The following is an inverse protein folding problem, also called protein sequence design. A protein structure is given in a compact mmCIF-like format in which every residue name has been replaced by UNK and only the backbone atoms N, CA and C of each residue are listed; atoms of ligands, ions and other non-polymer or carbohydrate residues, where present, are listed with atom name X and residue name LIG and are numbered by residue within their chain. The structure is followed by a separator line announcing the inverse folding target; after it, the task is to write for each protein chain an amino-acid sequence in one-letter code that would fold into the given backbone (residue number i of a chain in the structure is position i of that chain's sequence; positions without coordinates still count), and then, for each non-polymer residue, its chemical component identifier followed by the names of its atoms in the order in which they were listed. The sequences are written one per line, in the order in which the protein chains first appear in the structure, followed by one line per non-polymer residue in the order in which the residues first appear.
data_IF_599997487099
#
_entry.id   IF_599997487099
#
_cell.length_a   1.000
_cell.length_b   1.000
_cell.length_c   1.000
_cell.angle_alpha   90.00
_cell.angle_beta   90.00
_cell.angle_gamma   90.00
#
_symmetry.space_group_name_H-M   'P 1'
#
loop_
_entity.id
_entity.type
_entity.pdbx_description
1 polymer ?
#
# COMPACT_ATOMS: atom_id res chain seq x y z
N UNK A 1 -6.84 2.68 21.62
CA UNK A 1 -7.38 3.47 22.37
C UNK A 1 -6.13 4.67 22.10
N UNK A 2 -4.77 4.34 22.03
CA UNK A 2 -3.42 4.92 22.30
C UNK A 2 -3.16 5.49 20.97
N UNK A 3 -3.64 4.96 19.62
CA UNK A 3 -3.50 5.00 18.15
C UNK A 3 -3.75 6.53 17.66
N UNK A 4 -5.29 7.09 18.13
CA UNK A 4 -5.92 8.08 17.95
C UNK A 4 -5.18 8.67 19.11
N UNK A 5 -4.44 9.30 19.79
CA UNK A 5 -3.90 9.79 20.52
C UNK A 5 -2.96 11.41 19.64
N UNK A 6 -3.44 12.51 20.34
CA UNK A 6 -2.23 13.57 19.59
C UNK A 6 -0.91 13.56 20.33
N UNK A 7 -0.09 13.06 18.92
CA UNK A 7 2.00 12.56 19.99
C UNK A 7 2.47 12.30 18.83
N UNK A 8 3.92 12.10 18.49
CA UNK A 8 4.33 11.24 17.87
C UNK A 8 4.06 9.95 17.81
N UNK A 9 4.04 8.69 17.26
CA UNK A 9 4.38 7.66 17.15
C UNK A 9 5.56 7.07 17.63
N UNK A 10 5.73 6.18 18.50
CA UNK A 10 6.59 6.13 18.97
C UNK A 10 7.76 5.04 18.19
N UNK A 11 9.35 5.33 17.71
CA UNK A 11 10.08 4.28 17.17
C UNK A 11 9.91 2.80 17.53
N UNK A 12 9.48 2.50 18.59
CA UNK A 12 9.60 1.18 19.41
C UNK A 12 7.68 0.71 18.42
N UNK A 13 7.08 1.24 18.05
CA UNK A 13 5.75 0.73 17.37
C UNK A 13 5.85 0.25 15.91
N UNK A 14 6.98 0.41 15.62
CA UNK A 14 7.69 0.12 13.94
C UNK A 14 8.55 -1.05 14.16
N UNK A 15 8.90 -1.35 15.31
CA UNK A 15 9.98 -2.50 15.28
C UNK A 15 9.00 -3.59 14.89
N UNK A 16 9.90 -4.70 14.73
CA UNK A 16 9.01 -6.40 13.92
C UNK A 16 9.68 -7.33 15.57
N UNK A 17 9.12 -8.38 14.64
CA UNK A 17 9.44 -9.16 15.44
C UNK A 17 10.73 -10.35 14.81
N UNK A 18 10.89 -9.80 13.07
CA UNK A 18 11.91 -10.11 12.39
C UNK A 18 12.88 -8.86 11.58
N UNK A 19 14.10 -8.46 12.51
CA UNK A 19 14.33 -7.39 11.96
C UNK A 19 15.43 -7.50 11.06
N UNK A 20 15.26 -8.54 10.20
CA UNK A 20 16.69 -9.26 9.50
C UNK A 20 15.98 -8.42 8.33
N UNK A 21 17.16 -8.02 7.11
CA UNK A 21 16.98 -7.57 5.81
C UNK A 21 15.65 -7.88 4.90
N UNK A 22 15.00 -6.97 4.67
CA UNK A 22 14.24 -7.39 3.96
C UNK A 22 14.29 -7.94 2.86
N UNK A 23 15.19 -7.41 2.30
CA UNK A 23 15.92 -8.38 0.59
C UNK A 23 15.95 -10.03 1.01
N UNK A 24 16.38 -10.13 2.15
CA UNK A 24 16.49 -11.87 2.41
C UNK A 24 15.62 -12.41 3.14
N UNK A 25 14.72 -12.10 3.31
CA UNK A 25 13.01 -12.69 3.62
C UNK A 25 12.46 -12.42 2.73
N UNK A 26 12.18 -11.92 1.24
CA UNK A 26 12.15 -11.80 -0.04
C UNK A 26 12.57 -12.49 -1.24
N UNK A 27 14.23 -12.98 -0.78
CA UNK A 27 15.03 -13.54 -1.53
C UNK A 27 14.20 -14.59 -2.74
N UNK A 28 13.38 -15.20 -2.26
CA UNK A 28 12.74 -16.44 -2.33
C UNK A 28 11.40 -16.10 -3.18
N UNK A 29 10.97 -16.28 -4.54
CA UNK A 29 10.10 -15.82 -5.17
C UNK A 29 8.75 -16.86 -4.36
N UNK A 30 7.66 -15.89 -4.20
CA UNK A 30 6.66 -16.53 -3.57
C UNK A 30 4.94 -16.28 -4.10
N UNK A 31 5.10 -17.40 -5.28
CA UNK A 31 4.10 -16.88 -6.27
C UNK A 31 2.54 -17.39 -5.41
N UNK A 32 2.17 -16.40 -4.89
CA UNK A 32 1.04 -16.99 -3.54
C UNK A 32 0.10 -15.67 -3.37
N UNK A 33 -0.83 -15.75 -3.91
CA UNK A 33 -2.12 -14.91 -3.04
C UNK A 33 -2.64 -15.17 -1.54
N UNK A 34 -2.26 -13.90 -0.99
CA UNK A 34 -2.62 -14.15 0.48
C UNK A 34 -3.55 -13.83 0.38
N UNK A 35 -4.57 -13.45 0.05
CA UNK A 35 -6.09 -13.10 -0.01
C UNK A 35 -7.35 -14.23 -1.04
N UNK A 36 -8.09 -13.77 -0.65
CA UNK A 36 -9.51 -14.90 -1.54
C UNK A 36 -9.65 -14.01 -2.82
N UNK A 37 -10.08 -14.96 -3.39
CA UNK A 37 -10.97 -14.64 -5.19
C UNK A 37 -11.72 -13.11 -4.85
N UNK A 38 -12.57 -13.71 -3.61
CA UNK A 38 -13.64 -11.83 -3.18
C UNK A 38 -13.36 -10.76 -2.78
N UNK A 39 -12.03 -11.10 -1.91
CA UNK A 39 -11.45 -9.85 -1.80
C UNK A 39 -10.53 -9.01 -3.17
N UNK A 40 -10.22 -10.10 -3.71
CA UNK A 40 -9.52 -9.59 -4.82
C UNK A 40 -10.40 -9.28 -5.78
N UNK A 41 -10.95 -9.52 -5.88
CA UNK A 41 -12.79 -8.60 -6.70
C UNK A 41 -12.98 -7.71 -6.10
N UNK A 42 -13.21 -7.41 -4.65
CA UNK A 42 -13.26 -5.88 -4.02
C UNK A 42 -12.20 -5.27 -3.91
N UNK A 43 -10.92 -5.49 -4.19
CA UNK A 43 -10.00 -4.56 -4.28
C UNK A 43 -10.02 -4.39 -5.89
N UNK A 44 -10.34 -4.61 -6.88
CA UNK A 44 -10.33 -4.74 -8.09
C UNK A 44 -11.88 -4.01 -8.64
N UNK A 45 -12.48 -3.60 -8.38
CA UNK A 45 -13.91 -2.68 -8.01
C UNK A 45 -13.07 -1.62 -7.10
N UNK A 46 -12.47 -1.54 -6.03
CA UNK A 46 -11.91 -0.15 -5.59
C UNK A 46 -11.33 0.74 -6.39
N UNK A 47 -10.45 -0.47 -7.12
CA UNK A 47 -9.47 0.54 -7.97
C UNK A 47 -10.05 0.96 -9.20
N UNK A 48 -11.01 0.48 -10.05
CA UNK A 48 -11.63 0.53 -10.68
C UNK A 48 -12.44 2.07 -10.81
N UNK A 49 -12.96 1.64 -9.99
CA UNK A 49 -13.56 3.31 -9.11
C UNK A 49 -13.22 4.48 -8.72
N UNK A 50 -11.59 4.25 -8.61
CA UNK A 50 -10.85 5.48 -8.15
C UNK A 50 -9.95 5.74 -8.79
N UNK A 51 -8.96 4.69 -9.76
CA UNK A 51 -7.95 5.22 -10.27
C UNK A 51 -8.14 5.31 -12.07
N UNK A 52 -7.46 6.54 -12.06
CA UNK A 52 -8.18 7.35 -13.83
C UNK A 52 -7.51 6.79 -15.16
N UNK A 53 -8.72 6.48 -15.67
CA UNK A 53 -8.27 5.80 -16.94
C UNK A 53 -7.50 6.25 -17.63
N UNK A 54 -6.39 5.32 -18.10
CA UNK A 54 -5.13 5.77 -19.27
C UNK A 54 -4.07 6.05 -18.50
N UNK A 55 -3.98 6.39 -16.87
CA UNK A 55 -3.16 6.73 -16.25
C UNK A 55 -1.95 6.02 -15.73
N UNK A 56 -0.74 6.36 -15.78
CA UNK A 56 0.48 5.99 -15.30
C UNK A 56 0.40 5.72 -13.54
N UNK A 57 0.54 4.52 -13.35
CA UNK A 57 -0.03 3.79 -11.89
C UNK A 57 1.44 3.31 -11.27
N UNK A 58 1.66 4.03 -9.87
CA UNK A 58 2.43 2.79 -9.02
C UNK A 58 2.02 1.96 -8.58
N UNK A 59 2.32 1.00 -8.71
CA UNK A 59 2.00 -0.53 -7.77
C UNK A 59 3.09 -0.65 -6.86
N UNK A 60 2.88 0.08 -5.10
CA UNK A 60 4.16 -0.21 -4.26
C UNK A 60 4.01 -1.05 -3.60
N UNK A 61 5.06 -1.49 -3.24
CA UNK A 61 5.00 -2.90 -2.62
C UNK A 61 5.19 -3.97 -3.60
N UNK A 62 5.02 -3.78 -4.95
CA UNK A 62 4.09 -4.84 -5.68
C UNK A 62 5.04 -6.19 -5.59
N UNK A 63 4.47 -7.32 -6.38
CA UNK A 63 4.73 -8.80 -6.52
C UNK A 63 4.08 -9.41 -7.54
N UNK A 64 4.15 -10.51 -7.74
CA UNK A 64 3.51 -11.20 -8.64
C UNK A 64 1.87 -11.33 -9.39
N UNK A 65 0.98 -10.48 -8.66
CA UNK A 65 -0.41 -9.93 -8.92
C UNK A 65 -0.72 -8.61 -8.60
N UNK A 66 -1.20 -7.78 -9.29
CA UNK A 66 -1.80 -6.12 -8.99
C UNK A 66 -2.81 -5.97 -8.64
N UNK A 67 -4.35 -6.99 -9.09
CA UNK A 67 -5.46 -7.24 -8.29
C UNK A 67 -6.57 -6.41 -9.23
N UNK A 68 -6.02 -5.64 -10.69
CA UNK A 68 -6.55 -4.44 -11.66
C UNK A 68 -7.49 -5.62 -12.08
N UNK A 69 -8.52 -5.05 -12.44
CA UNK A 69 -9.58 -6.23 -13.25
C UNK A 69 -9.25 -5.46 -14.77
N UNK A 70 -9.50 -6.27 -15.54
CA UNK A 70 -9.52 -5.81 -16.85
C UNK A 70 -10.21 -4.50 -17.85
N UNK A 71 -11.06 -4.25 -16.97
CA UNK A 71 -12.06 -3.45 -17.23
C UNK A 71 -11.61 -2.07 -16.92
N UNK A 72 -10.35 -1.83 -16.16
CA UNK A 72 -9.69 -1.14 -15.26
C UNK A 72 -8.64 -1.34 -15.40
N UNK A 73 -7.88 -1.37 -16.32
CA UNK A 73 -6.52 -1.48 -15.97
C UNK A 73 -6.00 -0.32 -16.48
N UNK A 74 -4.47 0.54 -15.82
CA UNK A 74 -3.87 1.63 -15.93
C UNK A 74 -3.28 1.26 -17.52
N UNK A 75 -3.33 2.88 -18.44
CA UNK A 75 -2.72 3.06 -19.21
C UNK A 75 -1.07 2.22 -18.94
N UNK A 76 -0.51 2.65 -17.81
CA UNK A 76 0.97 1.61 -17.73
C UNK A 76 0.40 1.35 -15.88
N UNK A 77 1.38 0.60 -15.92
CA UNK A 77 1.64 -0.17 -14.33
C UNK A 77 2.99 0.18 -13.94
N UNK A 78 3.38 0.65 -12.88
CA UNK A 78 5.05 0.27 -12.65
C UNK A 78 5.14 -0.42 -11.44
N UNK A 79 5.77 -1.23 -11.22
CA UNK A 79 5.81 -2.12 -10.12
C UNK A 79 6.94 -1.65 -9.18
N UNK A 80 7.00 -1.53 -8.22
CA UNK A 80 7.99 -1.27 -7.48
C UNK A 80 8.25 -2.15 -5.66
N UNK A 81 9.16 -3.12 -6.07
CA UNK A 81 9.14 -4.28 -5.01
C UNK A 81 10.24 -4.90 -4.89
N UNK A 82 10.34 -5.86 -4.00
CA UNK A 82 12.17 -6.59 -3.30
C UNK A 82 12.42 -7.47 -4.53
N UNK A 83 10.86 -8.63 -5.16
CA UNK A 83 11.28 -9.43 -5.98
C UNK A 83 11.47 -9.54 -7.07
N UNK A 84 12.64 -8.84 -7.54
CA UNK A 84 12.42 -8.74 -9.21
C UNK A 84 11.83 -9.88 -10.24
N UNK A 85 12.10 -11.48 -9.90
CA UNK A 85 11.81 -12.45 -10.88
C UNK A 85 10.03 -12.79 -10.26
N UNK A 86 9.11 -12.13 -9.10
CA UNK A 86 7.64 -12.11 -8.52
C UNK A 86 7.09 -11.62 -9.51
N UNK A 87 8.01 -10.02 -9.33
CA UNK A 87 7.64 -8.70 -10.48
C UNK A 87 7.25 -9.07 -12.13
N UNK A 88 8.52 -9.76 -12.83
CA UNK A 88 8.46 -10.28 -13.81
C UNK A 88 7.51 -11.19 -13.89
N UNK A 89 6.94 -12.28 -13.31
CA UNK A 89 5.81 -13.05 -13.84
C UNK A 89 4.71 -12.17 -13.78
N UNK A 90 4.29 -10.81 -13.02
CA UNK A 90 3.32 -10.30 -13.14
C UNK A 90 2.84 -9.45 -14.58
N UNK A 91 1.72 -10.23 -14.95
CA UNK A 91 1.19 -9.96 -16.48
C UNK A 91 0.61 -8.36 -16.38
N UNK A 92 0.39 -8.05 -15.44
CA UNK A 92 0.02 -6.74 -15.13
C UNK A 92 0.76 -5.06 -15.15
N UNK A 93 1.72 -5.46 -15.47
CA UNK A 93 3.00 -4.93 -14.96
C UNK A 93 3.66 -4.62 -16.62
N UNK A 94 4.21 -3.15 -16.40
CA UNK A 94 4.64 -2.87 -17.88
C UNK A 94 6.18 -2.33 -17.46
N UNK A 95 6.78 -2.43 -15.93
CA UNK A 95 7.85 -1.83 -15.55
C UNK A 95 8.03 -2.16 -14.24
N UNK A 96 9.21 -2.56 -13.95
CA UNK A 96 9.59 -3.61 -12.88
C UNK A 96 10.85 -2.55 -12.19
N UNK A 97 10.41 -1.73 -10.90
CA UNK A 97 11.67 -1.57 -9.96
C UNK A 97 11.67 -2.15 -9.00
N UNK A 98 13.41 -2.63 -8.48
CA UNK A 98 13.83 -3.02 -7.28
C UNK A 98 14.12 -2.21 -6.63
N UNK A 99 13.58 -1.62 -5.19
CA UNK A 99 13.67 -0.95 -4.20
C UNK A 99 13.16 -1.29 -2.75
N UNK A 100 13.82 -1.32 -2.10
CA UNK A 100 13.67 -1.55 -0.70
C UNK A 100 13.05 0.13 -0.27
N UNK A 101 11.75 0.19 0.33
CA UNK A 101 11.23 1.49 0.99
C UNK A 101 11.87 1.33 2.58
N UNK A 102 11.86 0.27 3.21
CA UNK A 102 12.44 0.52 4.46
C UNK A 102 13.64 0.69 4.40
N UNK A 103 14.43 1.03 3.47
CA UNK A 103 16.11 0.58 3.67
C UNK A 103 15.98 2.66 3.51
N UNK A 104 15.29 2.53 2.43
CA UNK A 104 15.12 4.03 1.93
C UNK A 104 13.76 4.46 1.18
N UNK A 105 13.17 5.03 2.06
CA UNK A 105 11.57 5.88 1.96
C UNK A 105 11.21 6.70 0.67
N UNK A 106 12.70 7.23 0.13
CA UNK A 106 12.67 7.68 -1.17
C UNK A 106 12.61 7.34 -2.10
N UNK A 107 11.70 7.51 -3.01
CA UNK A 107 11.23 6.64 -4.29
C UNK A 107 12.21 6.73 -5.19
N UNK A 108 12.51 6.43 -6.27
CA UNK A 108 13.53 6.51 -7.15
C UNK A 108 12.88 7.28 -8.39
N UNK A 109 11.66 8.24 -8.07
CA UNK A 109 10.99 8.51 -9.54
C UNK A 109 10.76 10.16 -9.33
N UNK A 110 10.69 10.95 -9.98
CA UNK A 110 11.07 12.65 -10.18
C UNK A 110 9.24 12.86 -9.80
N UNK A 111 9.09 14.06 -8.68
CA UNK A 111 7.91 14.75 -8.62
C UNK A 111 7.16 15.03 -9.84
N UNK A 112 5.85 14.47 -9.10
CA UNK A 112 4.47 14.08 -9.85
C UNK A 112 4.38 13.80 -11.47
N UNK A 113 5.16 12.19 -10.87
CA UNK A 113 5.32 11.42 -11.95
C UNK A 113 4.26 10.22 -12.84
N UNK A 114 2.91 10.08 -11.38
CA UNK A 114 2.30 9.41 -11.24
C UNK A 114 1.15 9.91 -11.19
N UNK A 115 -0.44 9.59 -11.78
CA UNK A 115 -1.38 9.40 -11.65
C UNK A 115 -2.37 9.10 -11.09
N UNK A 116 -1.54 8.46 -10.16
CA UNK A 116 -2.07 7.77 -8.71
C UNK A 116 -1.19 6.58 -8.56
N UNK A 117 -1.18 5.87 -6.99
CA UNK A 117 -0.81 5.19 -6.52
C UNK A 117 -1.73 3.88 -5.76
N UNK A 118 -1.11 2.50 -5.73
CA UNK A 118 -2.14 1.38 -5.12
C UNK A 118 -1.10 1.03 -3.89
N UNK A 119 -1.28 0.63 -2.71
CA UNK A 119 0.04 -0.53 -1.63
C UNK A 119 -1.46 -1.23 -1.49
N UNK A 120 -0.97 -2.84 -1.76
CA UNK A 120 -2.24 -3.99 -1.70
C UNK A 120 -1.46 -4.87 -1.01
N UNK A 121 -2.05 -4.91 0.25
CA UNK A 121 -2.09 -5.79 1.28
C UNK A 121 -0.29 -5.97 2.02
N UNK A 122 -0.09 -4.54 2.18
CA UNK A 122 1.43 -4.21 2.83
C UNK A 122 1.91 -3.07 3.39
N UNK A 123 0.90 -2.39 3.53
CA UNK A 123 1.01 -1.46 4.43
C UNK A 123 1.54 -1.53 6.23
N UNK A 124 1.18 -3.09 6.36
CA UNK A 124 1.49 -3.75 7.89
C UNK A 124 3.17 -3.71 8.09
N UNK A 125 4.12 -3.69 6.61
CA UNK A 125 5.24 -3.82 7.10
C UNK A 125 6.08 -2.46 6.91
N UNK A 126 5.48 -1.51 6.34
CA UNK A 126 6.20 -0.02 6.70
C UNK A 126 6.48 -0.04 8.01
N UNK A 127 8.02 0.26 7.80
CA UNK A 127 8.67 0.67 9.15
C UNK A 127 9.20 2.10 9.60
N UNK A 128 9.09 3.00 8.69
CA UNK A 128 8.57 4.67 7.68
C UNK A 128 7.56 5.00 7.34
N UNK A 129 6.04 4.85 8.03
CA UNK A 129 5.34 4.84 6.69
C UNK A 129 4.86 6.28 6.58
N UNK A 130 5.14 7.29 7.93
CA UNK A 130 4.60 8.81 7.32
C UNK A 130 5.60 9.40 6.34
N UNK A 131 6.68 9.15 6.53
CA UNK A 131 7.94 9.47 5.14
C UNK A 131 7.53 8.89 4.23
N UNK A 132 7.46 7.33 3.83
CA UNK A 132 6.48 6.96 2.36
C UNK A 132 5.51 7.50 2.39
N UNK A 133 4.82 7.83 3.06
CA UNK A 133 3.48 8.31 2.04
C UNK A 133 3.71 9.45 2.16
N UNK A 134 4.34 10.73 2.97
CA UNK A 134 5.06 11.68 2.32
C UNK A 134 5.82 11.65 0.79
N UNK A 135 6.47 11.12 0.76
CA UNK A 135 7.33 10.52 -0.62
C UNK A 135 6.27 10.25 -2.24
N UNK A 136 5.50 9.34 -1.29
CA UNK A 136 4.37 9.04 -2.30
C UNK A 136 3.75 10.01 -2.56
N UNK A 137 3.54 11.24 -1.83
CA UNK A 137 2.72 12.35 -2.19
C UNK A 137 3.38 12.96 -3.28
N UNK A 138 4.72 13.09 -2.82
CA UNK A 138 5.86 13.93 -4.03
C UNK A 138 5.89 13.51 -5.25
N UNK A 139 5.52 12.23 -5.79
CA UNK A 139 5.74 11.48 -6.90
C UNK A 139 4.69 11.63 -7.46
N UNK A 140 3.27 11.78 -6.89
CA UNK A 140 2.04 11.98 -7.10
C UNK A 140 1.83 13.16 -7.81
N UNK A 141 0.86 13.60 -8.90
CA UNK A 141 0.17 14.70 -9.58
C UNK A 141 -0.44 15.73 -8.22
N UNK A 142 -0.71 16.55 -8.27
CA UNK A 142 -2.03 16.68 -7.65
C UNK A 142 -3.46 16.55 -8.27
N UNK A 143 -3.86 16.04 -7.39
CA UNK A 143 -4.98 15.24 -7.23
C UNK A 143 -5.30 13.73 -7.59
N UNK A 144 -4.24 13.46 -7.84
CA UNK A 144 -3.82 11.88 -8.00
C UNK A 144 -4.40 11.29 -6.79
N UNK A 145 -5.24 10.29 -6.79
CA UNK A 145 -5.54 9.37 -5.69
C UNK A 145 -4.62 8.42 -5.20
N UNK A 146 -4.04 7.95 -3.83
CA UNK A 146 -3.44 6.90 -3.15
C UNK A 146 -3.88 6.35 -2.38
N UNK A 147 -4.11 5.20 -2.77
CA UNK A 147 -5.25 3.47 -2.83
C UNK A 147 -4.55 2.55 -1.27
N UNK A 148 -4.18 2.38 -0.35
CA UNK A 148 -3.94 1.84 0.56
C UNK A 148 -5.08 0.62 0.87
N UNK A 149 -5.05 -0.94 0.34
CA UNK A 149 -5.56 -1.80 0.84
C UNK A 149 -5.26 -2.78 1.64
N UNK A 150 -5.98 -3.10 2.49
CA UNK A 150 -5.36 -4.57 3.93
C UNK A 150 -6.29 -5.22 4.26
N UNK A 151 -6.04 -6.27 4.35
CA UNK A 151 -7.06 -7.33 4.86
C UNK A 151 -6.22 -7.64 6.41
N UNK A 152 -7.03 -8.48 7.04
CA UNK A 152 -6.38 -9.20 8.63
C UNK A 152 -5.69 -10.46 8.33
N UNK A 153 -5.02 -10.39 6.92
CA UNK A 153 -3.81 -11.50 6.23
C UNK A 153 -2.55 -10.79 6.96
N UNK A 154 -1.66 -11.57 7.07
CA UNK A 154 0.25 -10.90 6.95
C UNK A 154 1.08 -11.84 7.73
N UNK A 155 2.27 -11.68 7.16
CA UNK A 155 3.54 -12.19 7.53
C UNK A 155 3.79 -11.85 8.98
N UNK A 156 3.16 -12.24 10.14
CA UNK A 156 3.33 -12.03 11.83
C UNK A 156 4.69 -11.76 11.96
N UNK A 157 5.62 -12.05 11.65
CA UNK A 157 7.42 -11.84 11.95
C UNK A 157 7.69 -10.51 11.33
N UNK A 158 7.14 -9.69 10.06
CA UNK A 158 7.49 -8.82 9.33
C UNK A 158 6.15 -7.86 9.57
N UNK A 159 5.63 -7.69 10.12
CA UNK A 159 4.39 -6.73 10.63
C UNK A 159 4.89 -6.08 11.90
N UNK A 160 4.22 -4.56 11.72
CA UNK A 160 5.29 -3.91 12.78
C UNK A 160 4.72 -4.02 14.18
N UNK A 161 4.78 -3.97 15.13
CA UNK A 161 4.31 -4.21 16.18
C UNK A 161 2.90 -3.24 16.84
N UNK A 162 3.03 -2.38 15.96
CA UNK A 162 1.63 -1.43 16.28
C UNK A 162 0.52 -2.47 16.00
N UNK A 163 1.03 -2.90 14.49
CA UNK A 163 -0.12 -3.28 13.71
C UNK A 163 -0.47 -4.54 14.18
N UNK A 164 0.47 -5.23 15.03
CA UNK A 164 0.07 -6.95 15.63
C UNK A 164 -1.00 -6.78 16.78
N UNK A 165 -0.34 -5.46 17.58
CA UNK A 165 -1.56 -5.30 18.46
C UNK A 165 -2.56 -4.68 18.51
N UNK A 166 -2.82 -4.09 17.17
CA UNK A 166 -3.95 -3.25 16.98
C UNK A 166 -5.24 -4.25 16.33
N UNK A 167 -6.88 -3.90 16.51
CA UNK A 167 -8.07 -4.63 16.19
C UNK A 167 -7.87 -3.96 14.71
N UNK A 168 -8.47 -4.51 13.57
CA UNK A 168 -9.31 -3.95 12.49
C UNK A 168 -9.29 -2.76 12.27
N UNK A 169 -10.18 -2.07 13.38
CA UNK A 169 -10.74 -0.37 13.35
C UNK A 169 -9.66 -0.09 13.52
N UNK A 170 -9.05 -0.22 14.64
CA UNK A 170 -7.33 0.48 15.07
C UNK A 170 -6.28 0.55 13.75
N UNK A 171 -6.28 -0.45 12.98
CA UNK A 171 -5.87 -0.61 11.74
C UNK A 171 -6.14 0.29 10.80
N UNK A 172 -7.49 0.83 10.70
CA UNK A 172 -7.87 1.56 9.61
C UNK A 172 -7.60 3.04 10.08
N UNK A 173 -7.93 3.46 11.59
CA UNK A 173 -7.53 4.79 12.22
C UNK A 173 -6.21 4.56 12.11
N UNK A 174 -4.95 3.84 12.27
CA UNK A 174 -3.49 3.67 11.97
C UNK A 174 -3.06 4.67 10.22
N UNK A 175 -4.21 3.66 9.52
CA UNK A 175 -3.70 4.12 8.52
C UNK A 175 -3.89 5.48 7.69
N UNK A 176 -4.94 5.74 8.22
CA UNK A 176 -5.59 7.37 8.34
C UNK A 176 -4.64 8.26 8.99
N UNK A 177 -4.20 7.85 10.17
CA UNK A 177 -3.16 8.52 10.68
C UNK A 177 -1.79 8.74 10.12
N UNK A 178 -1.43 7.63 8.75
CA UNK A 178 -0.55 8.24 8.10
C UNK A 178 -0.86 9.22 6.98
N UNK A 179 -1.85 8.80 6.52
CA UNK A 179 -2.37 10.08 5.73
C UNK A 179 -2.49 11.29 6.03
N UNK A 180 -3.07 11.21 7.45
CA UNK A 180 -3.12 12.88 7.99
C UNK A 180 -1.30 12.76 8.62
N UNK A 181 -0.88 12.16 9.12
CA UNK A 181 0.51 12.96 9.64
C UNK A 181 1.82 12.86 8.49
N UNK A 182 1.74 12.49 7.81
CA UNK A 182 2.52 12.67 5.91
C UNK A 182 2.39 14.24 5.43
N UNK A 183 1.14 14.70 5.56
CA UNK A 183 0.66 16.28 5.49
C UNK A 183 0.23 16.44 3.86
N UNK A 184 0.79 15.58 2.74
CA UNK A 184 0.71 15.31 1.29
C UNK A 184 -0.71 14.84 1.08
N UNK A 185 -1.47 14.11 2.17
CA UNK A 185 -3.00 14.29 1.26
C UNK A 185 -4.09 14.88 1.79
N UNK A 186 -5.44 15.09 0.92
CA UNK A 186 -6.63 15.51 2.14
C UNK A 186 -7.85 14.64 1.47
N UNK A 187 -8.73 14.66 1.61
CA UNK A 187 -10.17 14.13 1.29
C UNK A 187 -9.84 12.90 1.94
N UNK A 188 -9.57 12.07 3.13
CA UNK A 188 -9.48 11.04 3.03
C UNK A 188 -10.57 10.49 3.77
N UNK A 189 -11.02 8.97 2.67
CA UNK A 189 -11.92 8.31 2.69
C UNK A 189 -11.55 7.04 3.21
N UNK A 190 -12.76 6.29 3.91
CA UNK A 190 -12.64 4.84 4.41
C UNK A 190 -13.88 4.27 3.01
N UNK A 191 -12.91 2.84 2.89
CA UNK A 191 -14.26 1.53 2.32
C UNK A 191 -14.18 0.71 2.97
N UNK A 192 -15.14 0.08 4.03
CA UNK A 192 -14.97 -0.86 5.03
C UNK A 192 -15.72 -2.34 4.03
N UNK A 193 -15.21 -3.48 3.15
CA UNK A 193 -16.06 -4.49 3.04
C UNK A 193 -16.01 -5.73 3.81
N UNK A 194 -16.43 -6.04 4.74
CA UNK A 194 -16.60 -6.73 5.45
C UNK A 194 -17.62 -7.82 4.89
N UNK A 195 -16.87 -9.42 4.30
CA UNK A 195 -17.59 -10.34 4.22
C UNK A 195 -18.36 -11.03 5.13
N UNK A 196 -19.74 -11.48 4.59
CA UNK A 196 -20.27 -11.86 5.07
C UNK A 196 -20.25 -13.71 5.59
N UNK A 197 -18.71 -13.51 5.78
CA UNK A 197 -18.32 -14.76 6.57
C UNK A 197 -17.76 -15.65 5.18
N UNK A 198 -17.71 -15.66 4.46
CA UNK A 198 -17.12 -16.57 3.12
C UNK A 198 -16.17 -16.01 2.12
N UNK A 199 -15.14 -14.60 2.87
CA UNK A 199 -14.11 -14.02 1.84
C UNK A 199 -13.46 -12.85 2.98
N UNK A 200 -12.32 -13.35 2.89
CA UNK A 200 -11.38 -11.85 3.37
C UNK A 200 -11.66 -10.61 3.41
N UNK A 201 -12.10 -10.16 4.97
CA UNK A 201 -12.31 -8.95 4.79
C UNK A 201 -11.37 -7.64 4.49
N UNK A 202 -11.94 -6.44 3.68
CA UNK A 202 -10.99 -5.62 2.96
C UNK A 202 -11.69 -4.57 2.99
N UNK A 203 -10.43 -3.73 3.84
CA UNK A 203 -10.24 -2.06 4.29
C UNK A 203 -9.38 -1.81 3.39
N UNK A 204 -10.22 -0.24 2.92
CA UNK A 204 -9.44 0.35 2.09
C UNK A 204 -9.50 1.77 2.52
N UNK A 205 -8.25 2.34 2.56
CA UNK A 205 -7.90 4.20 3.23
C UNK A 205 -7.32 5.18 1.58
N UNK A 206 -7.94 5.76 1.52
CA UNK A 206 -8.07 6.65 0.15
C UNK A 206 -7.65 7.69 0.81
N UNK A 207 -6.53 8.77 -0.62
CA UNK A 207 -5.74 9.82 -0.04
C UNK A 207 -5.97 10.33 -1.05
N UNK A 208 -6.26 11.80 -1.56
CA UNK A 208 -6.41 12.89 -2.58
C UNK A 208 -5.18 13.42 -2.15
N UNK A 209 -3.77 13.31 -3.17
CA UNK A 209 -2.59 14.46 -3.47
C UNK A 209 -3.25 15.90 -3.04
N UNK A 210 -2.68 16.53 -2.12
CA UNK A 210 -3.12 18.34 -2.57
C UNK A 210 -2.23 18.96 -3.67
N UNK A 211 -3.62 19.81 -3.82
CA UNK A 211 -2.97 21.05 -4.87
C UNK A 211 -2.18 21.60 -4.17
N UNK A 212 -0.72 21.76 -5.17
CA UNK A 212 -0.04 22.58 -4.25
C UNK A 212 -0.50 24.16 -4.28
N UNK A 213 -0.33 24.89 -3.24
CA UNK A 213 -0.40 26.32 -3.15
C UNK A 213 0.41 27.26 -4.29
#
# INVERSE_FOLDING_TARGET
MEILKTGALSPSAFRRIDESDDERFYDFPRRTVHIDNGAIATIGEIYASRIPAGGKILDLMSSWRSHFIDTARPGRLVGLGLNRPEMEDNPALDEVIVHNVNRDFRLPFDDDAFDGAVLTVSVQYLTSPIDTFRDVGRILKPGAPFIVTFSNRMFPTKAVAIWMGSSEAERVALVRRYFMDSGAFEGIEVIEKNSDGDSDPIYAVIGTRKSGE
#
